data_IF_260453515126
#
_entry.id   IF_260453515126
#
_cell.length_a   1.000
_cell.length_b   1.000
_cell.length_c   1.000
_cell.angle_alpha   90.00
_cell.angle_beta   90.00
_cell.angle_gamma   90.00
#
_symmetry.space_group_name_H-M   'P 1'
#
loop_
_entity.id
_entity.type
_entity.pdbx_description
1 polymer ?
#
# COMPACT_ATOMS: atom_id res chain seq x y z
N UNK A 1 -4.57 -0.96 12.80
CA UNK A 1 -3.19 -1.47 12.31
C UNK A 1 -2.03 -1.03 12.32
N UNK A 2 -1.17 -1.51 11.88
CA UNK A 2 0.61 -0.81 11.96
C UNK A 2 0.95 -0.80 10.83
N UNK A 3 1.93 0.39 10.76
CA UNK A 3 2.12 0.88 10.00
C UNK A 3 2.93 -0.02 9.23
N UNK A 4 3.32 -0.28 7.98
CA UNK A 4 3.92 -1.18 7.21
C UNK A 4 4.84 -0.44 5.96
N UNK A 5 6.17 -1.48 5.78
CA UNK A 5 6.71 -0.57 4.42
C UNK A 5 5.67 -1.40 3.18
N UNK A 6 6.29 -0.83 2.06
CA UNK A 6 5.50 -1.43 0.83
C UNK A 6 6.29 -2.95 0.72
N UNK A 7 7.41 -2.92 1.12
CA UNK A 7 7.86 -4.69 0.95
C UNK A 7 6.86 -5.38 2.03
N UNK A 8 6.55 -5.18 3.56
CA UNK A 8 5.84 -5.76 4.03
C UNK A 8 4.44 -6.04 4.11
N UNK A 9 3.90 -5.48 2.79
CA UNK A 9 2.60 -5.32 2.65
C UNK A 9 2.56 -5.83 1.49
N UNK A 10 3.40 -6.37 0.41
CA UNK A 10 3.34 -6.73 -0.68
C UNK A 10 3.84 -8.79 -0.27
N UNK A 11 4.92 -8.95 0.78
CA UNK A 11 4.87 -9.74 1.65
C UNK A 11 3.27 -10.36 2.14
N UNK A 12 2.55 -9.41 3.02
CA UNK A 12 1.41 -9.89 3.33
C UNK A 12 0.65 -10.24 1.79
N UNK A 13 0.62 -9.58 1.01
CA UNK A 13 -0.18 -9.97 -0.40
C UNK A 13 0.27 -11.28 -1.22
N UNK A 14 1.68 -11.71 -0.83
CA UNK A 14 1.87 -13.33 -1.60
C UNK A 14 2.74 -12.31 -2.69
N UNK A 15 2.75 -10.94 -2.98
CA UNK A 15 3.15 -10.29 -4.24
C UNK A 15 4.55 -9.93 -4.19
N UNK A 16 5.40 -9.75 -5.47
CA UNK A 16 6.84 -8.92 -5.37
C UNK A 16 6.27 -7.26 -5.21
N UNK A 17 6.81 -6.60 -4.50
CA UNK A 17 7.21 -5.11 -4.37
C UNK A 17 6.76 -4.46 -6.27
N UNK A 18 6.81 -5.37 -7.52
CA UNK A 18 6.50 -4.41 -8.70
C UNK A 18 5.55 -4.36 -8.83
N UNK A 19 4.67 -5.88 -8.25
CA UNK A 19 3.50 -6.20 -8.88
C UNK A 19 2.46 -5.67 -7.76
N UNK A 20 3.25 -5.16 -6.89
CA UNK A 20 2.03 -3.71 -6.08
C UNK A 20 2.25 -3.12 -6.05
N UNK A 21 3.25 -2.51 -6.67
CA UNK A 21 3.53 -1.10 -7.37
C UNK A 21 2.73 -1.10 -8.60
N UNK A 22 2.67 -1.86 -9.45
CA UNK A 22 1.19 -1.95 -10.23
C UNK A 22 0.11 -1.64 -10.04
N UNK A 23 -0.05 -2.39 -8.81
CA UNK A 23 -1.75 -3.00 -8.41
C UNK A 23 -2.38 -1.26 -7.72
N UNK A 24 -1.10 -0.55 -7.08
CA UNK A 24 -1.57 0.58 -6.22
C UNK A 24 -1.75 1.62 -7.38
N UNK A 25 -0.96 1.87 -8.57
CA UNK A 25 -0.70 2.63 -9.64
C UNK A 25 -2.73 3.53 -10.37
N UNK A 26 -3.65 2.77 -10.19
CA UNK A 26 -4.68 2.95 -10.46
C UNK A 26 -5.27 4.29 -9.51
N UNK A 27 -4.74 3.90 -7.86
CA UNK A 27 -5.46 4.27 -6.65
C UNK A 27 -3.91 5.57 -6.64
N UNK A 28 -3.28 5.83 -7.01
CA UNK A 28 -2.49 6.29 -6.55
C UNK A 28 -2.52 7.89 -6.48
N UNK A 29 -4.11 8.40 -7.26
CA UNK A 29 -4.23 10.04 -6.86
C UNK A 29 -4.89 10.33 -5.63
N UNK A 30 -5.86 8.95 -5.13
CA UNK A 30 -6.19 8.53 -3.78
C UNK A 30 -5.53 8.41 -3.09
N UNK A 31 -4.24 7.92 -2.91
CA UNK A 31 -3.29 7.97 -1.80
C UNK A 31 -2.49 9.24 -1.59
N UNK A 32 -2.33 10.09 -3.01
CA UNK A 32 -1.37 11.14 -2.84
C UNK A 32 -2.19 12.04 -2.14
N UNK A 33 -3.45 12.11 -2.07
CA UNK A 33 -4.62 12.57 -1.35
C UNK A 33 -4.85 12.54 -0.17
N UNK A 34 -4.46 11.58 0.24
CA UNK A 34 -4.78 10.82 1.71
C UNK A 34 -3.41 11.79 2.34
N UNK A 35 -2.55 11.93 1.38
CA UNK A 35 -0.77 12.46 2.32
C UNK A 35 0.30 11.50 2.00
N UNK A 36 0.10 10.67 1.42
CA UNK A 36 1.07 9.63 0.87
C UNK A 36 2.06 10.34 -0.11
N UNK A 37 3.67 10.18 0.26
CA UNK A 37 4.01 11.22 -0.49
C UNK A 37 5.71 9.90 -1.33
N UNK A 38 6.03 10.33 -2.49
CA UNK A 38 6.20 9.53 -3.38
C UNK A 38 7.64 8.95 -2.58
N UNK A 39 8.10 9.16 -1.84
CA UNK A 39 9.71 9.10 -0.99
C UNK A 39 9.10 8.47 0.26
N UNK A 40 8.25 7.89 0.94
CA UNK A 40 7.87 7.16 1.76
C UNK A 40 7.97 6.18 1.87
N UNK A 41 9.39 5.58 2.82
CA UNK A 41 9.23 3.87 2.46
C UNK A 41 8.04 3.21 3.39
N UNK A 42 7.64 4.34 4.48
CA UNK A 42 6.57 3.70 5.45
C UNK A 42 5.23 3.91 5.21
N UNK A 43 4.43 2.78 5.26
CA UNK A 43 3.09 3.26 4.48
C UNK A 43 1.88 3.53 6.22
N UNK A 44 1.31 5.04 6.26
CA UNK A 44 0.67 5.33 7.65
C UNK A 44 -0.60 3.94 7.77
N UNK A 45 -0.79 3.56 9.05
CA UNK A 45 -2.05 2.87 9.35
C UNK A 45 -3.09 3.01 8.19
N UNK A 46 -3.98 3.97 8.03
CA UNK A 46 -4.84 4.54 7.43
C UNK A 46 -4.57 4.14 5.39
N UNK A 47 -3.66 3.91 5.29
CA UNK A 47 -3.17 3.78 3.86
C UNK A 47 -3.09 2.38 3.59
N UNK A 48 -2.20 1.70 4.55
CA UNK A 48 -1.98 0.21 4.73
C UNK A 48 -3.75 -0.37 4.72
N UNK A 49 -4.64 0.05 5.77
CA UNK A 49 -5.69 -0.41 5.54
C UNK A 49 -6.83 -0.41 4.01
N UNK A 50 -6.25 1.22 3.72
CA UNK A 50 -6.95 1.63 2.21
C UNK A 50 -6.62 0.40 1.23
N UNK A 51 -5.45 0.44 1.38
CA UNK A 51 -4.52 -0.39 0.16
C UNK A 51 -5.50 -1.99 0.07
N UNK A 52 -5.15 -2.70 1.60
CA UNK A 52 -5.88 -3.46 2.12
C UNK A 52 -7.08 -4.03 1.85
N UNK A 53 -7.72 -3.05 1.80
CA UNK A 53 -9.53 -3.32 1.46
C UNK A 53 -9.78 -2.47 -0.15
N UNK A 54 -8.59 -2.61 -1.24
CA UNK A 54 -8.88 -1.96 -2.89
C UNK A 54 -8.51 -3.27 -2.80
N UNK A 55 -7.36 -3.80 -2.31
CA UNK A 55 -6.39 -5.11 -2.98
C UNK A 55 -7.32 -6.67 -2.67
N UNK A 56 -8.20 -6.56 -1.92
CA UNK A 56 -8.83 -7.32 -0.85
C UNK A 56 -7.56 -8.59 -0.24
N UNK A 57 -6.50 -7.76 0.44
CA UNK A 57 -5.41 -8.51 1.40
C UNK A 57 -5.92 -8.72 2.24
N UNK A 58 -5.52 -9.54 2.71
CA UNK A 58 -5.73 -10.22 3.97
C UNK A 58 -4.39 -10.18 4.93
N UNK A 59 -4.51 -9.36 5.99
CA UNK A 59 -3.44 -8.53 7.06
C UNK A 59 -4.12 -9.48 8.37
#
# INVERSE_FOLDING_TARGET
>A
MKAMTKQQLADRAGVSLNTLNRWCKPFRRELEAMGLQPNTRMLPPVIVKFIAEKLCIDL
#
